data_IF_990618618189
#
_entry.id   IF_990618618189
#
_cell.length_a   1.000
_cell.length_b   1.000
_cell.length_c   1.000
_cell.angle_alpha   90.00
_cell.angle_beta   90.00
_cell.angle_gamma   90.00
#
_symmetry.space_group_name_H-M   'P 1'
#
loop_
_entity.id
_entity.type
_entity.pdbx_description
1 polymer ?
#
# COMPACT_ATOMS: atom_id res chain seq x y z
N UNK A 1 -54.20 45.03 30.70
CA UNK A 1 -53.81 45.24 29.99
C UNK A 1 -52.31 44.43 29.60
N UNK A 2 -51.73 44.74 29.84
CA UNK A 2 -49.78 44.78 29.71
C UNK A 2 -49.70 43.42 30.17
N UNK A 3 -49.75 42.75 30.25
CA UNK A 3 -49.27 41.35 30.68
C UNK A 3 -49.75 40.28 29.25
N UNK A 4 -50.86 40.41 29.01
CA UNK A 4 -51.88 39.79 28.08
C UNK A 4 -50.70 39.48 26.31
N UNK A 5 -50.01 40.70 26.25
CA UNK A 5 -48.85 41.21 25.28
C UNK A 5 -47.93 40.83 25.34
N UNK A 6 -47.51 40.28 26.21
CA UNK A 6 -46.05 39.82 26.73
C UNK A 6 -46.32 38.64 26.22
N UNK A 7 -47.36 37.27 27.01
CA UNK A 7 -47.40 36.38 26.75
C UNK A 7 -47.16 35.68 25.49
N UNK A 8 -48.31 36.57 24.16
CA UNK A 8 -48.27 36.36 22.85
C UNK A 8 -47.12 36.55 22.34
N UNK A 9 -46.46 37.87 22.78
CA UNK A 9 -44.78 37.92 21.97
C UNK A 9 -43.91 36.87 22.07
N UNK A 10 -43.68 36.45 23.14
CA UNK A 10 -43.11 34.91 23.96
C UNK A 10 -43.55 33.70 23.32
N UNK A 11 -45.22 33.26 23.16
CA UNK A 11 -45.83 32.56 22.13
C UNK A 11 -45.12 32.63 20.70
N UNK A 12 -45.26 33.86 20.22
CA UNK A 12 -45.03 33.78 18.49
C UNK A 12 -43.72 33.94 18.66
N UNK A 13 -42.61 33.98 19.59
CA UNK A 13 -41.68 33.70 18.74
C UNK A 13 -40.31 32.32 19.61
N UNK A 14 -41.35 31.89 20.35
CA UNK A 14 -40.49 30.90 20.83
C UNK A 14 -40.53 29.73 20.16
N UNK A 15 -41.47 29.58 18.95
CA UNK A 15 -40.83 28.76 18.32
C UNK A 15 -40.07 29.12 17.12
N UNK A 16 -39.30 30.23 16.99
CA UNK A 16 -38.70 30.97 16.27
C UNK A 16 -37.21 30.54 16.82
N UNK A 17 -37.33 30.66 18.05
CA UNK A 17 -35.88 30.24 19.12
C UNK A 17 -35.71 28.49 18.86
N UNK A 18 -37.00 28.18 18.62
CA UNK A 18 -36.51 26.68 18.81
C UNK A 18 -35.76 26.09 17.43
N UNK A 19 -36.46 26.86 16.25
CA UNK A 19 -35.83 26.54 15.25
C UNK A 19 -34.42 27.29 15.09
N UNK A 20 -34.08 28.25 15.49
CA UNK A 20 -32.88 28.76 15.65
C UNK A 20 -31.54 27.47 16.28
N UNK A 21 -32.60 27.45 17.64
CA UNK A 21 -31.34 26.49 18.59
C UNK A 21 -31.48 24.92 17.95
N UNK A 22 -32.28 24.66 17.03
CA UNK A 22 -32.17 23.38 16.27
C UNK A 22 -31.11 23.64 15.37
N UNK A 23 -31.30 24.62 14.39
CA UNK A 23 -30.02 24.79 13.61
C UNK A 23 -28.60 24.70 14.16
N UNK A 24 -28.45 25.11 15.15
CA UNK A 24 -27.40 25.53 15.75
C UNK A 24 -27.12 24.41 16.07
N UNK A 25 -27.85 23.44 16.95
CA UNK A 25 -27.28 22.41 17.23
C UNK A 25 -26.64 21.74 16.56
N UNK A 26 -28.18 21.21 14.78
CA UNK A 26 -26.93 20.72 13.71
C UNK A 26 -25.77 21.19 13.33
N UNK A 27 -25.72 21.94 13.27
CA UNK A 27 -24.51 23.34 13.00
C UNK A 27 -23.28 22.67 13.73
N UNK A 28 -23.57 23.09 14.86
CA UNK A 28 -22.51 22.43 16.09
C UNK A 28 -22.58 21.02 15.83
N UNK A 29 -22.91 19.92 15.47
CA UNK A 29 -22.64 18.38 15.59
C UNK A 29 -22.30 18.27 14.34
N UNK A 30 -22.73 18.94 13.54
CA UNK A 30 -21.68 18.83 11.85
C UNK A 30 -20.31 19.26 12.23
N UNK A 31 -20.33 20.09 13.00
CA UNK A 31 -18.80 21.03 13.73
C UNK A 31 -18.25 19.97 14.41
N UNK A 32 -18.82 18.97 15.26
CA UNK A 32 -17.94 18.21 16.46
C UNK A 32 -18.14 16.83 14.95
N UNK A 33 -18.61 16.00 14.54
CA UNK A 33 -18.53 14.94 13.83
C UNK A 33 -17.21 15.79 13.17
N UNK A 34 -16.25 15.34 13.99
CA UNK A 34 -14.58 15.14 12.95
C UNK A 34 -14.85 14.62 11.87
N UNK A 35 -14.23 16.03 11.12
CA UNK A 35 -14.60 15.92 9.52
C UNK A 35 -13.94 14.42 9.53
N UNK A 36 -14.50 13.64 8.51
CA UNK A 36 -14.50 12.06 8.18
C UNK A 36 -12.81 12.41 7.89
N UNK A 37 -11.88 11.63 8.28
CA UNK A 37 -10.56 12.05 7.88
C UNK A 37 -10.37 11.89 6.65
N UNK A 38 -10.32 12.81 6.06
CA UNK A 38 -10.50 12.58 4.36
C UNK A 38 -9.50 11.49 4.15
N UNK A 39 -10.08 10.49 4.11
CA UNK A 39 -9.64 9.19 3.74
C UNK A 39 -9.05 9.63 1.99
N UNK A 40 -7.45 10.22 2.04
CA UNK A 40 -6.66 10.25 1.23
C UNK A 40 -5.91 9.01 0.47
N UNK A 41 -6.73 8.62 -0.66
CA UNK A 41 -6.22 7.34 -0.79
C UNK A 41 -4.52 6.87 -0.45
N UNK A 42 -4.22 6.59 -0.02
CA UNK A 42 -2.71 6.37 -0.14
C UNK A 42 -2.25 6.39 -0.88
N UNK A 43 -1.22 7.41 -1.39
CA UNK A 43 -0.46 7.68 -2.84
C UNK A 43 0.90 8.18 -2.31
N UNK A 44 1.92 7.58 -3.20
CA UNK A 44 3.10 7.80 -3.57
C UNK A 44 3.44 8.45 -4.62
N UNK A 45 4.87 9.41 -4.58
CA UNK A 45 5.72 10.06 -5.60
C UNK A 45 6.64 9.90 -5.23
N UNK A 46 7.76 9.52 -6.73
CA UNK A 46 8.72 9.18 -6.78
C UNK A 46 9.30 9.86 -8.21
N UNK A 47 10.38 10.75 -7.90
CA UNK A 47 11.17 11.56 -8.91
C UNK A 47 10.57 10.64 -10.38
N UNK A 48 10.46 10.74 -11.59
CA UNK A 48 10.01 10.48 -13.06
C UNK A 48 10.90 9.12 -13.39
N UNK A 49 12.07 8.55 -12.87
CA UNK A 49 12.57 7.65 -13.02
C UNK A 49 12.39 6.63 -12.58
N UNK A 50 11.05 6.45 -11.20
CA UNK A 50 10.87 5.30 -11.06
C UNK A 50 9.36 5.57 -10.97
N UNK A 51 8.32 4.59 -10.81
CA UNK A 51 7.09 5.03 -10.79
C UNK A 51 6.13 4.41 -9.96
N UNK A 52 6.04 4.87 -8.68
CA UNK A 52 5.56 4.21 -7.53
C UNK A 52 3.93 3.59 -7.94
N UNK A 53 3.57 2.86 -7.80
CA UNK A 53 2.88 2.04 -7.48
C UNK A 53 1.88 1.57 -6.46
N UNK A 54 2.56 1.89 -5.13
CA UNK A 54 1.89 1.77 -3.49
C UNK A 54 2.99 1.48 -2.65
N UNK A 55 2.48 2.51 -1.52
CA UNK A 55 2.75 2.37 -0.33
C UNK A 55 1.83 1.82 0.96
N UNK A 56 2.90 1.42 1.81
CA UNK A 56 1.82 1.01 3.07
C UNK A 56 2.29 1.10 4.26
N UNK A 57 1.93 2.14 5.07
CA UNK A 57 2.48 2.07 6.79
C UNK A 57 1.66 1.15 7.77
N UNK A 58 2.61 -0.18 8.33
CA UNK A 58 1.85 -0.55 9.21
C UNK A 58 2.65 -0.82 10.57
N UNK A 59 1.53 -0.89 11.75
CA UNK A 59 2.34 -0.85 13.04
C UNK A 59 2.07 -2.06 13.96
N UNK A 60 2.94 -2.30 14.64
CA UNK A 60 2.43 -3.17 15.70
C UNK A 60 2.73 -2.93 17.21
N UNK A 61 2.59 -4.09 17.85
CA UNK A 61 2.74 -3.52 19.93
C UNK A 61 4.46 -3.22 20.10
N UNK A 62 5.54 -3.45 18.96
CA UNK A 62 6.30 -2.74 19.03
C UNK A 62 7.59 -2.05 18.02
N UNK A 63 6.67 -1.89 16.86
CA UNK A 63 7.52 -1.45 15.77
C UNK A 63 6.50 -1.25 14.85
N UNK A 64 7.08 -0.27 13.64
CA UNK A 64 6.23 0.04 12.65
C UNK A 64 7.00 -0.38 11.27
N UNK A 65 6.68 -0.76 10.26
CA UNK A 65 7.09 -0.85 8.85
C UNK A 65 6.49 -0.20 7.84
N UNK A 66 7.43 0.63 7.17
CA UNK A 66 7.13 1.22 6.28
C UNK A 66 7.76 0.66 4.90
N UNK A 67 6.56 0.25 3.64
CA UNK A 67 6.80 -0.29 2.62
C UNK A 67 6.51 0.42 1.41
N UNK A 68 7.30 0.66 0.17
CA UNK A 68 6.79 0.94 -0.74
C UNK A 68 7.14 0.04 -1.96
N UNK A 69 6.12 0.44 -3.33
CA UNK A 69 6.54 -0.48 -4.32
C UNK A 69 6.69 0.06 -5.41
N UNK A 70 7.63 0.28 -6.24
CA UNK A 70 7.62 1.09 -7.47
C UNK A 70 8.28 0.43 -8.65
N UNK A 71 7.69 0.87 -10.04
CA UNK A 71 8.17 0.08 -11.12
C UNK A 71 9.73 0.40 -11.65
N UNK A 72 10.31 0.00 -12.52
CA UNK A 72 11.35 0.53 -13.33
C UNK A 72 10.94 1.53 -14.38
N UNK A 73 10.83 2.69 -14.90
CA UNK A 73 10.53 3.27 -15.45
C UNK A 73 11.74 3.66 -16.69
N UNK A 74 13.04 3.69 -16.29
CA UNK A 74 14.27 3.88 -17.36
C UNK A 74 14.83 3.23 -18.25
N UNK A 75 13.88 2.37 -18.14
CA UNK A 75 13.81 1.55 -19.61
C UNK A 75 15.40 0.74 -19.74
N UNK A 76 16.29 0.75 -18.67
CA UNK A 76 17.70 0.03 -18.52
C UNK A 76 17.03 -0.73 -17.36
N UNK A 77 18.32 -1.78 -17.09
CA UNK A 77 18.39 -2.33 -15.19
C UNK A 77 18.55 -1.56 -14.34
N UNK A 78 18.41 -1.65 -13.03
CA UNK A 78 18.78 -1.34 -11.98
C UNK A 78 18.97 -2.10 -10.82
N UNK A 79 20.14 -1.47 -9.71
CA UNK A 79 20.40 -3.23 -8.86
C UNK A 79 20.31 -1.44 -7.74
N UNK A 80 19.84 -1.83 -6.56
CA UNK A 80 19.64 -1.35 -5.61
C UNK A 80 20.73 -1.90 -4.21
N UNK A 81 22.09 -1.43 -3.92
CA UNK A 81 22.96 -1.45 -2.97
C UNK A 81 21.92 -1.67 -1.77
N UNK A 82 22.83 -2.55 -0.98
CA UNK A 82 22.48 -3.05 0.63
C UNK A 82 22.06 -1.41 1.54
N UNK A 83 21.42 -1.02 1.98
CA UNK A 83 20.98 0.22 3.14
C UNK A 83 20.58 1.05 1.67
N UNK A 84 20.14 1.18 0.43
CA UNK A 84 20.05 1.88 -0.39
C UNK A 84 18.80 3.25 -0.12
N UNK A 85 17.52 2.75 0.74
CA UNK A 85 16.44 3.17 1.02
C UNK A 85 16.66 3.55 2.63
N UNK A 86 16.31 4.96 2.58
CA UNK A 86 16.17 5.34 3.61
C UNK A 86 14.60 6.32 3.37
N UNK A 87 13.79 6.19 5.23
CA UNK A 87 12.83 7.06 5.36
C UNK A 87 13.59 7.90 6.14
N UNK A 88 13.01 8.98 6.10
CA UNK A 88 12.82 10.29 6.96
C UNK A 88 11.49 10.46 7.84
N UNK A 89 11.20 10.47 8.91
CA UNK A 89 10.20 11.21 9.41
C UNK A 89 10.71 12.64 9.81
N UNK A 90 9.84 13.66 9.08
CA UNK A 90 10.11 15.18 9.30
C UNK A 90 10.08 15.59 10.91
N UNK A 91 9.04 15.24 11.84
CA UNK A 91 8.61 15.17 13.12
C UNK A 91 9.39 14.61 13.95
N UNK A 92 10.22 13.30 13.73
CA UNK A 92 11.29 13.06 14.66
C UNK A 92 12.72 13.33 13.98
N UNK A 93 13.21 13.87 13.12
CA UNK A 93 14.89 14.45 12.84
C UNK A 93 15.53 12.72 12.66
N UNK A 94 14.90 11.90 12.65
CA UNK A 94 15.90 10.38 12.03
C UNK A 94 15.77 10.01 10.95
N UNK A 95 16.75 9.46 10.59
CA UNK A 95 16.60 8.38 9.35
C UNK A 95 16.75 7.33 9.26
N UNK A 96 15.79 6.13 8.77
CA UNK A 96 16.00 4.88 9.16
C UNK A 96 16.54 4.34 7.56
N UNK A 97 17.18 3.57 7.78
CA UNK A 97 17.46 2.62 6.73
C UNK A 97 17.02 1.20 6.46
N UNK A 98 16.86 1.28 5.33
CA UNK A 98 15.39 -0.29 4.78
C UNK A 98 16.69 -0.68 3.60
N UNK A 99 15.89 -2.15 3.16
CA UNK A 99 16.53 -2.70 2.00
C UNK A 99 14.88 -2.53 1.24
N UNK A 100 15.74 -3.11 -0.40
CA UNK A 100 14.87 -3.34 -1.47
C UNK A 100 14.82 -4.50 -2.07
N UNK A 101 14.50 -5.57 -2.02
CA UNK A 101 14.05 -7.00 -2.86
C UNK A 101 13.13 -6.96 -3.87
N UNK A 102 13.38 -7.19 -5.31
CA UNK A 102 15.18 -7.90 -5.35
C UNK A 102 16.17 -6.92 -5.14
N UNK A 103 17.34 -7.11 -4.96
CA UNK A 103 18.91 -6.10 -5.39
C UNK A 103 18.96 -6.05 -6.52
N UNK A 104 18.36 -6.24 -7.60
CA UNK A 104 18.63 -6.67 -9.41
C UNK A 104 17.40 -6.33 -10.02
N UNK A 105 16.50 -5.42 -10.75
CA UNK A 105 15.67 -4.71 -11.00
C UNK A 105 15.45 -4.31 -12.54
N UNK A 106 15.55 -5.81 -13.31
CA UNK A 106 14.86 -5.68 -14.59
C UNK A 106 14.26 -4.22 -15.08
N UNK A 107 14.25 -4.25 -16.38
CA UNK A 107 13.39 -3.04 -17.46
C UNK A 107 12.05 -3.43 -17.10
N UNK A 108 11.21 -2.39 -17.00
CA UNK A 108 9.88 -2.54 -16.49
C UNK A 108 8.99 -3.70 -14.69
N UNK A 109 10.64 -3.81 -14.51
CA UNK A 109 10.48 -4.80 -13.17
C UNK A 109 9.64 -3.92 -12.00
N UNK A 110 9.09 -4.68 -11.29
CA UNK A 110 8.84 -4.13 -9.87
C UNK A 110 9.57 -4.13 -8.70
N UNK A 111 9.81 -3.42 -8.25
CA UNK A 111 10.53 -3.42 -6.58
C UNK A 111 9.96 -2.89 -5.50
N UNK A 112 10.10 -3.89 -4.35
CA UNK A 112 9.97 -3.72 -2.54
C UNK A 112 10.79 -3.22 -1.95
N UNK A 113 10.62 -2.15 -1.42
CA UNK A 113 11.47 -1.50 -0.40
C UNK A 113 11.06 -1.42 0.70
N UNK A 114 11.60 -1.78 1.58
CA UNK A 114 11.47 -1.96 3.00
C UNK A 114 12.35 -1.61 4.41
N UNK A 115 11.35 -0.21 5.29
CA UNK A 115 11.82 -0.15 6.39
C UNK A 115 11.18 -0.23 7.55
N UNK A 116 11.89 -1.21 8.62
CA UNK A 116 11.52 -1.18 9.83
C UNK A 116 12.26 -0.03 11.21
N UNK A 117 10.96 0.62 11.39
CA UNK A 117 10.81 1.83 12.21
C UNK A 117 11.12 1.46 13.30
N UNK A 118 11.72 1.52 14.87
CA UNK A 118 11.56 0.56 15.44
C UNK A 118 10.49 1.31 17.04
N UNK A 119 9.73 2.66 16.50
CA UNK A 119 8.55 3.25 16.66
C UNK A 119 7.21 2.61 16.58
N UNK A 120 6.12 3.07 17.51
CA UNK A 120 4.88 2.68 16.84
C UNK A 120 4.38 3.77 17.11
N UNK A 121 3.63 3.74 15.96
CA UNK A 121 2.51 5.32 15.66
C UNK A 121 0.72 4.31 15.73
N UNK A 122 0.40 5.78 16.16
CA UNK A 122 -1.41 5.98 16.58
C UNK A 122 -1.86 5.04 14.83
N UNK A 123 -2.60 3.99 14.90
CA UNK A 123 -3.51 3.45 13.62
C UNK A 123 -4.70 4.29 13.30
N UNK A 124 -5.21 4.78 12.20
CA UNK A 124 -6.23 5.58 11.47
C UNK A 124 -5.27 7.18 11.75
N UNK A 125 -3.94 7.37 11.79
CA UNK A 125 -3.48 8.76 12.26
C UNK A 125 -2.54 8.46 10.21
N UNK A 126 -3.04 9.56 9.65
CA UNK A 126 -2.40 9.90 8.05
C UNK A 126 -0.70 10.60 8.56
N UNK A 127 -0.12 9.76 8.25
CA UNK A 127 1.55 10.30 7.79
C UNK A 127 2.22 10.83 6.55
N UNK A 128 3.15 11.23 6.39
CA UNK A 128 3.57 11.80 5.03
C UNK A 128 5.15 11.12 5.23
N UNK A 129 5.34 10.03 4.95
CA UNK A 129 7.27 9.92 4.93
C UNK A 129 7.36 10.44 3.86
N UNK A 130 8.77 11.05 3.85
CA UNK A 130 9.78 11.80 2.97
C UNK A 130 10.71 10.51 3.06
N UNK A 131 11.04 9.49 1.52
CA UNK A 131 11.92 8.56 1.34
C UNK A 131 13.01 8.77 0.03
N UNK A 132 14.12 8.26 0.43
CA UNK A 132 15.16 8.24 -0.71
C UNK A 132 16.01 6.99 -1.09
N UNK A 133 15.88 6.80 -2.40
CA UNK A 133 16.40 5.11 -2.70
C UNK A 133 18.03 5.76 -3.26
N UNK A 134 18.78 4.78 -3.37
CA UNK A 134 19.95 4.89 -3.99
C UNK A 134 19.96 3.92 -4.79
N UNK A 135 20.23 3.92 -6.06
CA UNK A 135 20.58 3.12 -7.21
C UNK A 135 21.33 3.19 -8.27
N UNK A 136 21.60 1.72 -8.47
CA UNK A 136 23.01 2.03 -9.96
C UNK A 136 22.13 1.84 -10.80
N UNK A 137 22.67 2.19 -11.95
CA UNK A 137 22.11 1.79 -13.41
C UNK A 137 23.38 0.26 -14.03
N UNK A 138 22.41 -0.66 -14.35
CA UNK A 138 23.56 -1.59 -14.88
C UNK A 138 23.09 -2.07 -16.61
N UNK A 139 24.09 -2.06 -16.93
CA UNK A 139 24.56 -3.21 -18.38
C UNK A 139 24.09 -4.39 -18.19
N UNK A 140 24.52 -4.52 -17.33
CA UNK A 140 24.13 -6.55 -16.56
C UNK A 140 23.95 -6.49 -15.77
N UNK A 141 23.74 -7.63 -15.02
CA UNK A 141 23.77 -8.36 -13.31
C UNK A 141 24.89 -7.97 -12.76
N UNK A 142 26.16 -7.72 -13.16
CA UNK A 142 27.51 -7.68 -12.67
C UNK A 142 28.25 -6.59 -13.12
N UNK A 143 27.60 -5.66 -13.78
CA UNK A 143 28.32 -4.31 -14.80
C UNK A 143 27.28 -3.09 -14.41
N UNK A 144 27.23 -2.54 -13.07
CA UNK A 144 26.84 -1.28 -12.79
C UNK A 144 27.33 -0.16 -12.53
N UNK A 145 26.65 1.26 -12.93
CA UNK A 145 27.59 2.37 -13.18
C UNK A 145 27.84 3.01 -11.82
N UNK A 146 27.69 4.23 -11.70
CA UNK A 146 27.56 5.14 -10.50
C UNK A 146 26.71 4.92 -10.11
N UNK A 147 26.63 5.12 -8.75
CA UNK A 147 25.09 5.67 -7.58
C UNK A 147 24.52 6.55 -7.38
N UNK A 148 22.93 6.35 -8.02
CA UNK A 148 21.94 7.52 -8.08
C UNK A 148 21.09 7.79 -6.76
N UNK A 149 21.08 8.83 -6.91
CA UNK A 149 19.58 8.61 -5.64
C UNK A 149 18.65 9.60 -6.21
N UNK A 150 17.44 8.93 -5.57
CA UNK A 150 15.83 9.81 -5.88
C UNK A 150 15.30 9.73 -4.40
N UNK A 151 14.69 10.80 -4.54
CA UNK A 151 13.60 11.37 -3.55
C UNK A 151 11.89 11.02 -3.97
N UNK A 152 11.50 10.89 -2.42
CA UNK A 152 9.95 10.15 -3.04
C UNK A 152 9.47 10.56 -1.81
N UNK A 153 7.83 11.00 -2.00
CA UNK A 153 7.12 11.17 -0.47
C UNK A 153 5.48 10.18 -0.77
N UNK A 154 5.26 9.34 0.40
CA UNK A 154 4.16 8.97 0.54
C UNK A 154 3.09 9.65 1.47
N UNK A 155 1.91 9.41 1.47
CA UNK A 155 1.01 9.57 2.15
C UNK A 155 0.03 8.59 2.56
N UNK A 156 0.40 7.90 3.63
CA UNK A 156 -0.41 6.77 4.35
C UNK A 156 -0.92 6.69 5.62
N UNK A 157 -2.29 6.16 5.84
CA UNK A 157 -2.79 5.83 6.99
C UNK A 157 -2.76 4.89 7.67
N UNK A 158 -1.81 5.28 8.84
CA UNK A 158 -1.13 3.93 9.57
C UNK A 158 -2.43 2.51 10.11
N UNK A 159 -2.08 1.71 9.78
CA UNK A 159 -2.85 0.08 9.65
C UNK A 159 -2.19 -0.69 11.11
N UNK A 160 -3.02 -1.18 11.50
CA UNK A 160 -2.41 -2.20 12.66
C UNK A 160 -2.29 -3.65 11.46
N UNK A 161 -1.13 -4.13 11.80
CA UNK A 161 -0.70 -5.29 11.23
C UNK A 161 0.17 -6.20 11.94
N UNK A 162 -0.47 -7.44 12.68
CA UNK A 162 0.11 -8.71 13.62
C UNK A 162 0.97 -9.06 13.01
N UNK A 163 1.45 -8.93 11.25
CA UNK A 163 2.43 -9.50 10.58
C UNK A 163 2.54 -8.32 9.09
N UNK A 164 3.48 -7.79 9.28
CA UNK A 164 3.61 -6.73 7.87
C UNK A 164 3.63 -8.34 7.04
N UNK A 165 4.44 -8.92 7.12
CA UNK A 165 4.61 -9.89 5.49
C UNK A 165 3.82 -11.32 5.28
N UNK A 166 3.15 -11.98 4.03
CA UNK A 166 2.86 -13.09 4.28
C UNK A 166 3.47 -14.08 3.13
N UNK A 167 3.63 -15.32 3.74
CA UNK A 167 4.47 -16.20 3.07
C UNK A 167 3.08 -16.79 1.93
N UNK A 168 3.55 -16.81 1.30
CA UNK A 168 2.27 -17.42 -0.13
C UNK A 168 3.13 -18.01 -0.91
N UNK A 169 2.48 -19.67 -0.52
CA UNK A 169 2.76 -20.99 -1.55
C UNK A 169 2.57 -20.71 -2.84
N UNK A 170 3.08 -20.58 -3.58
CA UNK A 170 2.85 -20.69 -5.40
C UNK A 170 3.05 -21.68 -5.90
N UNK A 171 1.53 -22.70 -6.32
CA UNK A 171 1.57 -23.72 -7.01
C UNK A 171 1.01 -23.75 -8.21
N UNK A 172 0.72 -24.88 -9.35
CA UNK A 172 0.44 -25.26 -10.21
C UNK A 172 -0.08 -26.65 -10.64
N UNK A 173 -1.58 -26.58 -11.30
CA UNK A 173 -1.87 -27.43 -11.14
C UNK A 173 -1.25 -28.80 -11.85
N UNK A 174 0.05 -28.89 -13.25
CA UNK A 174 0.91 -29.34 -14.16
C UNK A 174 2.25 -29.56 -13.07
N UNK A 175 2.15 -28.79 -12.46
CA UNK A 175 3.79 -29.00 -11.67
C UNK A 175 4.51 -27.86 -12.66
N UNK A 176 4.24 -27.46 -13.93
CA UNK A 176 4.86 -26.66 -14.43
C UNK A 176 3.75 -25.24 -15.35
N UNK A 177 4.88 -24.50 -15.94
CA UNK A 177 4.26 -23.23 -15.94
C UNK A 177 4.92 -22.25 -14.49
N UNK A 178 4.58 -21.11 -15.14
CA UNK A 178 5.10 -19.83 -13.77
C UNK A 178 3.68 -18.93 -13.65
N UNK A 179 3.54 -18.53 -11.90
CA UNK A 179 2.84 -17.36 -12.18
C UNK A 179 3.76 -16.14 -11.41
N UNK A 180 3.44 -15.02 -12.72
CA UNK A 180 4.02 -13.77 -12.31
C UNK A 180 3.47 -13.09 -11.07
N UNK A 181 3.96 -12.42 -10.81
CA UNK A 181 3.67 -11.32 -9.18
C UNK A 181 4.48 -10.65 -9.67
N UNK A 182 3.55 -8.62 -10.23
CA UNK A 182 3.98 -8.33 -10.36
C UNK A 182 5.09 -7.67 -11.68
N UNK A 183 5.12 -9.03 -13.08
CA UNK A 183 5.85 -9.03 -14.13
C UNK A 183 7.19 -10.05 -13.27
N UNK A 184 7.20 -10.56 -12.38
CA UNK A 184 8.69 -11.47 -11.69
C UNK A 184 7.49 -12.76 -12.05
N UNK A 185 8.51 -14.02 -12.70
CA UNK A 185 7.97 -15.10 -13.00
C UNK A 185 8.57 -15.87 -11.66
N UNK A 186 7.13 -16.65 -10.98
CA UNK A 186 7.95 -17.53 -10.30
C UNK A 186 7.82 -18.99 -10.50
N UNK A 187 8.48 -19.85 -10.25
CA UNK A 187 8.46 -21.32 -10.74
C UNK A 187 6.90 -22.44 -9.56
N UNK A 188 6.48 -22.92 -10.03
CA UNK A 188 5.47 -23.98 -8.96
C UNK A 188 6.21 -24.17 -7.72
N UNK A 189 5.46 -24.53 -6.65
CA UNK A 189 6.15 -25.05 -5.26
C UNK A 189 7.71 -23.69 -5.07
N UNK A 190 7.19 -22.45 -5.08
CA UNK A 190 7.91 -21.42 -4.65
C UNK A 190 7.47 -20.48 -3.43
N UNK A 191 7.90 -20.57 -2.47
CA UNK A 191 7.43 -19.55 -1.67
C UNK A 191 7.51 -17.92 -1.83
N UNK A 192 7.25 -17.05 -1.83
CA UNK A 192 7.26 -15.70 -1.94
C UNK A 192 6.67 -15.04 -0.79
N UNK A 193 7.45 -13.91 -0.36
CA UNK A 193 7.09 -13.28 0.91
C UNK A 193 6.42 -12.19 0.56
N UNK A 194 5.36 -11.67 0.64
CA UNK A 194 4.43 -10.48 0.18
C UNK A 194 4.02 -9.43 1.47
N UNK A 195 3.89 -8.03 0.99
CA UNK A 195 3.88 -6.95 1.82
C UNK A 195 2.32 -7.45 2.21
N UNK A 196 1.80 -7.72 3.27
CA UNK A 196 0.29 -7.36 3.76
C UNK A 196 -0.88 -5.46 3.33
N UNK A 197 -1.30 -5.83 2.72
CA UNK A 197 -2.18 -4.95 2.60
C UNK A 197 -2.01 -4.31 1.05
N UNK A 198 -1.01 -4.69 0.52
CA UNK A 198 -0.81 -4.19 -0.74
C UNK A 198 -0.99 -4.98 -1.97
N UNK A 199 -1.65 -3.93 -2.82
CA UNK A 199 -2.30 -5.13 -4.41
C UNK A 199 -1.15 -5.31 -5.21
N UNK A 200 -1.29 -7.05 -5.18
CA UNK A 200 -0.12 -7.12 -6.26
C UNK A 200 -1.13 -7.61 -8.15
N UNK A 201 -0.47 -7.37 -9.00
CA UNK A 201 -0.94 -7.93 -9.78
C UNK A 201 -0.58 -8.81 -10.23
N UNK A 202 -1.13 -10.48 -10.47
CA UNK A 202 -0.76 -11.14 -10.73
C UNK A 202 -1.09 -11.91 -12.47
N UNK A 203 -0.50 -12.84 -13.00
CA UNK A 203 -0.35 -13.53 -14.22
C UNK A 203 -0.30 -15.05 -14.07
N UNK A 204 -1.26 -16.13 -14.81
CA UNK A 204 -1.02 -16.99 -14.62
C UNK A 204 -0.09 -17.36 -16.41
N UNK A 205 0.83 -18.09 -16.41
CA UNK A 205 1.53 -18.07 -17.76
C UNK A 205 1.74 -20.09 -17.61
N UNK A 206 0.30 -20.51 -18.40
CA UNK A 206 0.49 -21.82 -18.87
C UNK A 206 1.68 -22.24 -19.07
N UNK A 207 2.19 -23.63 -19.54
CA UNK A 207 2.89 -24.12 -20.35
C UNK A 207 1.83 -24.43 -21.42
N UNK A 208 3.33 -25.16 -22.51
CA UNK A 208 3.17 -25.27 -24.31
C UNK A 208 2.21 -26.34 -24.14
N UNK A 209 0.80 -26.14 -24.66
CA UNK A 209 -0.17 -27.17 -24.88
C UNK A 209 -1.18 -26.81 -23.76
N UNK A 210 -1.40 -25.75 -22.76
CA UNK A 210 -2.64 -25.78 -22.23
C UNK A 210 -3.29 -24.12 -21.90
N UNK A 211 -3.93 -24.21 -21.46
CA UNK A 211 -4.86 -22.92 -21.39
C UNK A 211 -5.48 -22.87 -19.59
N UNK A 212 -5.43 -21.34 -19.59
CA UNK A 212 -5.31 -20.85 -17.85
C UNK A 212 -7.10 -21.51 -17.56
N UNK A 213 -7.29 -22.32 -16.48
CA UNK A 213 -8.67 -22.49 -15.98
C UNK A 213 -9.10 -21.62 -15.03
N UNK A 214 -8.52 -21.76 -13.62
CA UNK A 214 -8.82 -20.82 -12.81
C UNK A 214 -7.28 -20.59 -12.14
N UNK A 215 -7.75 -19.72 -10.59
CA UNK A 215 -7.43 -19.41 -9.44
C UNK A 215 -7.75 -20.02 -8.66
N UNK A 216 -6.75 -20.76 -7.66
CA UNK A 216 -7.20 -20.99 -6.42
C UNK A 216 -6.60 -20.80 -5.38
N UNK A 217 -7.11 -20.13 -4.65
CA UNK A 217 -6.46 -19.25 -3.04
C UNK A 217 -6.74 -19.68 -1.79
N UNK A 218 -6.56 -19.99 -0.88
CA UNK A 218 -6.38 -20.05 0.47
C UNK A 218 -5.82 -18.85 1.00
N UNK A 219 -6.31 -18.28 2.39
CA UNK A 219 -6.07 -16.79 3.00
C UNK A 219 -5.26 -15.95 2.06
N UNK A 220 -5.73 -15.80 0.85
CA UNK A 220 -5.54 -14.85 0.14
C UNK A 220 -6.92 -14.27 -0.55
N UNK A 221 -7.06 -13.20 -1.31
CA UNK A 221 -8.04 -12.53 -2.03
C UNK A 221 -7.50 -12.27 -3.42
N UNK A 222 -8.37 -12.59 -4.27
CA UNK A 222 -7.93 -12.48 -5.94
C UNK A 222 -9.16 -11.78 -6.44
N UNK A 223 -8.90 -10.81 -7.31
CA UNK A 223 -9.74 -9.64 -7.99
C UNK A 223 -11.01 -10.50 -8.75
N UNK A 224 -10.13 -11.43 -9.39
CA UNK A 224 -11.08 -12.70 -9.87
C UNK A 224 -10.69 -13.79 -10.35
N UNK A 225 -11.12 -15.09 -10.00
CA UNK A 225 -10.90 -16.90 -10.07
C UNK A 225 -10.62 -17.04 -11.03
N UNK A 226 -11.71 -16.28 -12.20
CA UNK A 226 -11.49 -17.06 -13.99
C UNK A 226 -10.77 -16.00 -14.53
N UNK A 227 -10.01 -14.93 -14.21
CA UNK A 227 -9.33 -14.03 -15.00
C UNK A 227 -8.06 -14.41 -15.38
N UNK A 228 -7.21 -15.00 -16.11
CA UNK A 228 -5.57 -14.91 -16.36
C UNK A 228 -4.97 -14.30 -15.55
N UNK A 229 -5.33 -12.48 -15.91
CA UNK A 229 -4.52 -11.34 -15.21
C UNK A 229 -5.39 -11.12 -14.27
N UNK A 230 -5.51 -10.65 -12.95
CA UNK A 230 -5.87 -10.16 -11.89
C UNK A 230 -5.00 -9.95 -10.65
N UNK A 231 -6.00 -9.42 -9.83
CA UNK A 231 -4.78 -9.13 -8.91
C UNK A 231 -5.02 -10.00 -7.30
N UNK A 232 -3.66 -9.69 -6.42
CA UNK A 232 -3.76 -10.29 -5.36
C UNK A 232 -3.49 -9.65 -4.47
N UNK A 233 -4.40 -9.81 -2.89
CA UNK A 233 -4.16 -8.83 -2.27
C UNK A 233 -4.04 -10.20 -0.88
N UNK A 234 -2.91 -9.77 0.13
CA UNK A 234 -3.06 -11.01 1.36
C UNK A 234 -3.25 -10.13 2.72
N UNK A 235 -3.13 -10.88 3.68
CA UNK A 235 -3.29 -10.32 5.53
C UNK A 235 -2.86 -10.87 5.86
N UNK A 236 -2.61 -12.67 5.76
CA UNK A 236 -1.95 -13.59 6.31
C UNK A 236 -1.26 -14.74 5.25
N UNK A 237 -0.41 -15.47 6.10
CA UNK A 237 0.05 -16.59 5.04
C UNK A 237 -1.01 -17.42 4.38
N UNK A 238 -0.52 -17.86 3.21
CA UNK A 238 -1.61 -18.65 2.74
C UNK A 238 -1.51 -19.44 1.61
N UNK A 239 -2.01 -19.98 0.02
CA UNK A 239 -1.71 -20.19 -1.07
C UNK A 239 -2.11 -19.56 -1.99
N UNK A 240 -1.42 -19.77 -3.53
CA UNK A 240 -2.04 -19.21 -4.61
C UNK A 240 -1.75 -20.54 -5.72
N UNK A 241 -2.79 -20.65 -6.37
CA UNK A 241 -2.65 -22.15 -7.34
C UNK A 241 -3.02 -21.51 -8.69
N UNK A 242 -2.78 -21.59 -9.89
CA UNK A 242 -3.05 -21.68 -11.19
C UNK A 242 -3.09 -23.06 -11.72
N UNK A 243 -4.55 -23.02 -11.62
CA UNK A 243 -5.22 -24.03 -12.34
C UNK A 243 -5.30 -24.09 -14.17
N UNK A 244 -4.31 -25.28 -14.41
CA UNK A 244 -4.44 -25.23 -16.01
C UNK A 244 -5.25 -26.63 -16.48
N UNK A 245 -5.79 -26.41 -17.91
CA UNK A 245 -6.29 -27.72 -18.37
C UNK A 245 -5.96 -27.20 -20.07
#
# INVERSE_FOLDING_TARGET
MKAQSAVEFLTTYAWAFLIIALFISVIVILATIKNPQEYSPSSCYITPELFCTGSVFSTNYSSSTFAIMFKNNMGVPLSFPQNSFFVYSPSLNYSYAGTCNPSYLPKDGIETCIVKIPNTYTVGVQINPIFKIGYSVCQSPTSCTQLYNTTGTASDIVTYSKSTFSSIALATSTGTGNILINGVAYQSNTVVVLINNLQYNIYAQPPQGYSFNSWIVTNAVVGSTSLQSTTLYTTKNGSLLASFH
#
